data_IF_576686787585
#
_entry.id   IF_576686787585
#
_cell.length_a   1.000
_cell.length_b   1.000
_cell.length_c   1.000
_cell.angle_alpha   90.00
_cell.angle_beta   90.00
_cell.angle_gamma   90.00
#
_symmetry.space_group_name_H-M   'P 1'
#
loop_
_entity.id
_entity.type
_entity.pdbx_description
1 polymer ?
#
# COMPACT_ATOMS: atom_id res chain seq x y z
N UNK A 1 -14.01 35.38 -9.70
CA UNK A 1 -13.85 33.92 -8.90
C UNK A 1 -12.17 33.43 -9.64
N UNK A 2 -11.48 33.49 -8.11
CA UNK A 2 -9.83 32.82 -8.24
C UNK A 2 -10.11 31.17 -9.06
N UNK A 3 -9.13 31.15 -10.50
CA UNK A 3 -9.21 29.61 -10.80
C UNK A 3 -8.06 29.13 -9.66
N UNK A 4 -8.89 27.78 -8.86
CA UNK A 4 -8.34 26.97 -8.29
C UNK A 4 -7.13 26.28 -9.25
N UNK A 5 -5.94 26.80 -8.75
CA UNK A 5 -4.75 26.56 -9.15
C UNK A 5 -4.36 24.90 -8.42
N UNK A 6 -4.19 24.04 -9.73
CA UNK A 6 -3.68 22.95 -9.31
C UNK A 6 -2.55 22.32 -8.26
N UNK A 7 -2.91 21.57 -7.25
CA UNK A 7 -1.85 21.30 -6.56
C UNK A 7 -0.87 19.94 -6.76
N UNK A 8 -1.46 19.78 -8.24
CA UNK A 8 -0.63 18.85 -8.57
C UNK A 8 0.53 19.19 -9.48
N UNK A 9 2.06 18.67 -9.54
CA UNK A 9 3.22 19.26 -10.53
C UNK A 9 3.40 18.30 -11.04
N UNK A 10 4.13 18.53 -12.31
CA UNK A 10 4.57 17.96 -13.29
C UNK A 10 5.45 16.26 -12.78
N UNK A 11 4.82 15.14 -13.19
CA UNK A 11 4.92 14.10 -12.41
C UNK A 11 5.49 13.05 -13.93
N UNK A 12 6.63 12.83 -14.08
CA UNK A 12 7.09 11.80 -15.37
C UNK A 12 7.98 10.71 -15.00
N UNK A 13 7.94 9.41 -14.17
CA UNK A 13 8.83 8.49 -13.75
C UNK A 13 8.40 7.06 -14.33
N UNK A 14 9.52 6.49 -14.73
CA UNK A 14 10.28 5.48 -14.92
C UNK A 14 10.11 4.31 -14.35
N UNK A 15 9.89 3.26 -14.15
CA UNK A 15 9.42 2.16 -13.15
C UNK A 15 10.97 1.86 -12.64
N UNK A 16 12.13 2.82 -13.32
CA UNK A 16 13.43 2.56 -12.63
C UNK A 16 13.40 3.32 -11.48
N UNK A 17 12.93 4.42 -12.05
CA UNK A 17 13.05 5.80 -11.44
C UNK A 17 12.43 5.87 -9.73
N UNK A 18 11.05 4.94 -10.22
CA UNK A 18 10.09 4.80 -8.73
C UNK A 18 10.63 3.72 -7.94
N UNK A 19 11.76 2.57 -8.48
CA UNK A 19 12.26 2.04 -7.15
C UNK A 19 13.17 2.55 -6.77
N UNK A 20 13.86 3.50 -7.37
CA UNK A 20 14.95 4.39 -6.63
C UNK A 20 14.20 4.97 -5.32
N UNK A 21 15.47 5.34 -4.42
CA UNK A 21 14.95 6.33 -3.02
C UNK A 21 13.40 5.59 -2.63
N UNK A 22 13.75 4.38 -2.55
CA UNK A 22 12.41 3.69 -1.41
C UNK A 22 12.83 3.83 -0.49
N UNK A 23 11.49 4.41 0.83
CA UNK A 23 12.00 4.65 1.87
C UNK A 23 11.59 3.35 2.73
N UNK A 24 11.92 3.20 4.02
CA UNK A 24 11.74 2.62 4.94
C UNK A 24 10.46 1.74 5.73
N UNK A 25 9.92 1.10 5.69
CA UNK A 25 8.73 0.18 6.57
C UNK A 25 7.95 1.04 7.26
N UNK A 26 8.83 2.37 7.69
CA UNK A 26 7.81 3.07 9.06
C UNK A 26 6.89 4.22 8.73
N UNK A 27 6.97 3.96 6.94
CA UNK A 27 5.94 4.99 6.47
C UNK A 27 4.78 4.57 6.70
N UNK A 28 3.43 5.77 7.30
CA UNK A 28 1.95 5.72 7.39
C UNK A 28 1.63 5.36 6.62
N UNK A 29 0.54 4.40 6.15
CA UNK A 29 -0.10 3.79 5.73
C UNK A 29 0.87 2.62 4.86
N UNK A 30 2.31 1.97 5.32
CA UNK A 30 2.67 0.90 5.10
C UNK A 30 2.25 -0.38 6.06
N UNK A 31 2.86 -1.44 5.87
CA UNK A 31 1.96 -2.54 6.51
C UNK A 31 3.41 -2.67 7.77
N UNK A 32 3.89 -1.93 7.62
CA UNK A 32 5.07 -1.55 8.86
C UNK A 32 6.08 -2.49 9.10
N UNK A 33 5.52 -3.99 7.72
CA UNK A 33 6.96 -5.14 7.97
C UNK A 33 8.24 -4.65 7.53
N UNK A 34 9.42 -5.24 8.44
CA UNK A 34 10.53 -5.41 7.72
C UNK A 34 10.50 -6.04 6.36
N UNK A 35 11.93 -4.86 5.43
CA UNK A 35 11.97 -5.62 4.13
C UNK A 35 10.58 -5.00 3.31
N UNK A 36 9.55 -4.61 4.06
CA UNK A 36 8.49 -3.52 2.96
C UNK A 36 8.88 -2.27 2.76
N UNK A 37 8.99 -1.90 1.65
CA UNK A 37 9.81 -0.16 1.54
C UNK A 37 8.67 0.45 0.72
N UNK A 38 8.66 1.83 1.35
CA UNK A 38 7.12 2.29 0.43
C UNK A 38 7.94 4.27 -0.13
N UNK A 39 7.58 4.46 -1.06
CA UNK A 39 7.76 5.63 -1.71
C UNK A 39 6.22 6.34 -2.14
N UNK A 40 6.58 7.63 -1.16
CA UNK A 40 5.59 8.40 -1.39
C UNK A 40 6.13 9.35 -2.70
N UNK A 41 5.07 8.75 -3.94
CA UNK A 41 5.47 9.66 -5.72
C UNK A 41 4.41 10.91 -5.34
N UNK A 42 3.49 11.22 -4.87
CA UNK A 42 2.77 12.61 -4.83
C UNK A 42 2.03 12.53 -3.08
N UNK A 43 2.07 13.99 -2.93
CA UNK A 43 0.89 14.09 -1.77
C UNK A 43 1.92 13.87 -0.51
N UNK A 44 0.76 13.70 0.38
CA UNK A 44 1.34 13.44 2.30
C UNK A 44 -0.01 12.68 2.36
N UNK A 45 0.32 11.43 2.70
CA UNK A 45 -0.39 10.77 3.26
C UNK A 45 -0.92 10.96 4.48
N UNK A 46 0.02 11.55 5.23
CA UNK A 46 -0.52 11.89 7.00
C UNK A 46 -1.28 13.01 6.94
N UNK A 47 -1.56 13.35 6.06
CA UNK A 47 -2.52 14.86 5.62
C UNK A 47 -3.62 15.09 4.78
N UNK A 48 -5.04 15.52 4.97
CA UNK A 48 -6.17 15.25 3.97
C UNK A 48 -5.41 15.76 2.35
N UNK A 49 -5.93 15.02 1.49
CA UNK A 49 -5.71 15.32 0.21
C UNK A 49 -5.25 14.49 -0.16
N UNK A 50 -5.45 14.59 -1.79
CA UNK A 50 -5.23 12.56 -2.64
C UNK A 50 -3.39 12.51 -2.21
N UNK A 51 -3.08 11.75 -2.31
CA UNK A 51 -1.96 11.22 -2.58
C UNK A 51 -1.89 9.59 -3.51
N UNK A 52 -0.35 9.81 -3.51
CA UNK A 52 0.05 8.07 -4.30
C UNK A 52 1.30 7.91 -3.60
N UNK A 53 1.43 6.80 -3.23
CA UNK A 53 2.66 5.82 -2.84
C UNK A 53 2.82 4.99 -3.58
N UNK A 54 4.49 4.43 -3.98
CA UNK A 54 4.54 2.79 -4.22
C UNK A 54 5.27 2.35 -3.40
N UNK A 55 4.55 0.75 -3.19
CA UNK A 55 5.09 0.02 -2.13
C UNK A 55 5.69 -1.17 -3.08
N UNK A 56 6.87 -1.38 -2.14
CA UNK A 56 7.79 -2.41 -2.55
C UNK A 56 7.64 -4.02 -2.01
N UNK A 57 6.99 -4.73 -1.98
CA UNK A 57 7.20 -6.27 -1.29
C UNK A 57 8.02 -7.46 -1.56
N UNK A 58 9.04 -7.59 -0.83
CA UNK A 58 9.87 -8.59 -0.86
C UNK A 58 9.12 -9.82 -1.45
N UNK A 59 9.68 -11.45 -1.77
CA UNK A 59 9.22 -12.43 -1.85
C UNK A 59 8.91 -13.34 -0.54
N UNK A 60 8.43 -14.02 -0.45
CA UNK A 60 7.78 -15.12 0.33
C UNK A 60 7.15 -13.64 1.72
N UNK A 61 6.54 -12.78 1.70
CA UNK A 61 6.09 -11.86 2.02
C UNK A 61 4.70 -12.34 2.73
N UNK A 62 3.73 -12.46 3.64
CA UNK A 62 2.76 -12.08 4.20
C UNK A 62 2.34 -11.21 5.15
N UNK A 63 1.50 -10.64 4.69
CA UNK A 63 0.96 -9.25 5.44
C UNK A 63 -0.75 -9.65 6.32
N UNK A 64 -0.71 -9.61 7.33
CA UNK A 64 -2.03 -10.34 8.08
C UNK A 64 -2.99 -8.73 7.49
N UNK A 65 -4.37 -9.56 8.36
CA UNK A 65 -5.60 -8.65 8.13
C UNK A 65 -5.36 -7.36 8.85
N UNK A 66 -5.68 -6.66 8.33
CA UNK A 66 -5.61 -5.08 8.83
C UNK A 66 -6.10 -4.37 7.48
N UNK A 67 -6.21 -2.82 8.48
CA UNK A 67 -7.89 -2.02 7.70
C UNK A 67 -6.67 -0.65 7.50
N UNK A 68 -7.55 -0.02 6.52
CA UNK A 68 -6.63 1.66 6.53
C UNK A 68 -8.35 2.94 6.69
N UNK A 69 -7.98 3.55 7.26
CA UNK A 69 -9.02 4.51 7.39
C UNK A 69 -9.64 5.29 6.20
N UNK A 70 -8.67 4.83 5.08
CA UNK A 70 -9.29 6.06 3.89
C UNK A 70 -9.33 4.52 2.88
N UNK A 71 -10.04 5.45 1.45
CA UNK A 71 -10.36 4.17 0.39
C UNK A 71 -8.86 3.95 -0.18
N UNK A 72 -8.81 3.15 -0.69
CA UNK A 72 -7.17 3.07 -1.63
C UNK A 72 -8.14 2.24 -2.54
N UNK A 73 -7.51 2.76 -3.81
CA UNK A 73 -7.17 2.50 -5.08
C UNK A 73 -5.26 1.31 -5.65
N UNK A 74 -5.51 0.31 -6.13
CA UNK A 74 -4.10 -0.30 -6.49
C UNK A 74 -4.34 -0.88 -7.63
N UNK A 75 -2.89 -0.79 -8.37
CA UNK A 75 -2.53 -1.43 -9.54
C UNK A 75 -1.35 -1.99 -9.04
N UNK A 76 -1.33 -3.55 -9.59
CA UNK A 76 -0.12 -4.29 -9.71
C UNK A 76 0.73 -4.17 -10.79
N UNK A 77 2.49 -3.59 -10.60
CA UNK A 77 2.83 -2.84 -11.46
C UNK A 77 3.97 -3.82 -12.06
N UNK A 78 4.38 -4.64 -10.94
CA UNK A 78 5.34 -6.17 -11.34
C UNK A 78 5.48 -6.93 -10.51
N UNK A 79 5.42 -8.04 -10.59
CA UNK A 79 4.94 -9.29 -10.15
C UNK A 79 3.54 -9.73 -9.75
N UNK A 80 3.18 -10.94 -9.03
CA UNK A 80 2.19 -11.31 -8.98
C UNK A 80 1.71 -11.05 -7.40
N UNK A 81 0.68 -10.08 -7.45
CA UNK A 81 0.03 -10.17 -6.14
C UNK A 81 -1.13 -11.13 -5.45
N UNK A 82 -1.36 -11.45 -4.65
CA UNK A 82 -1.67 -12.29 -4.01
C UNK A 82 -2.78 -11.78 -2.49
N UNK A 83 -3.92 -11.39 -3.03
CA UNK A 83 -4.84 -10.45 -2.55
C UNK A 83 -5.97 -11.35 -2.06
N UNK A 84 -6.60 -10.39 -0.75
CA UNK A 84 -8.00 -11.07 -0.06
C UNK A 84 -8.45 -10.08 0.82
N UNK A 85 -9.81 -10.30 0.85
CA UNK A 85 -10.69 -9.64 2.18
C UNK A 85 -11.19 -10.77 3.27
N UNK A 86 -11.38 -10.12 4.38
CA UNK A 86 -11.80 -10.62 5.19
C UNK A 86 -10.85 -10.32 7.07
N UNK A 87 -11.25 -10.59 7.95
CA UNK A 87 -10.57 -10.66 9.22
C UNK A 87 -9.41 -11.57 9.51
N UNK A 88 -9.24 -12.56 9.04
CA UNK A 88 -8.06 -13.44 9.04
C UNK A 88 -7.39 -14.30 7.91
N UNK A 89 -6.00 -13.78 7.67
CA UNK A 89 -4.78 -14.27 6.50
C UNK A 89 -6.28 -15.93 6.41
N UNK A 90 -6.45 -16.03 4.87
CA UNK A 90 -6.97 -17.63 4.48
C UNK A 90 -6.08 -17.64 3.03
N UNK A 91 -5.02 -18.58 2.84
CA UNK A 91 -4.57 -18.70 1.52
C UNK A 91 -5.64 -18.88 0.29
N UNK A 92 -6.78 -19.80 0.91
CA UNK A 92 -8.19 -20.20 -0.30
C UNK A 92 -9.19 -18.65 -0.25
N UNK A 93 -9.12 -17.21 0.52
CA UNK A 93 -9.32 -16.32 -0.06
C UNK A 93 -8.54 -15.66 -0.82
N UNK A 94 -7.28 -15.83 -1.27
CA UNK A 94 -6.23 -14.75 -2.18
C UNK A 94 -6.82 -15.50 -3.57
N UNK A 95 -7.08 -13.90 -4.39
CA UNK A 95 -6.74 -13.73 -5.79
C UNK A 95 -5.65 -13.84 -6.27
N UNK A 96 -4.64 -14.28 -7.00
CA UNK A 96 -3.79 -13.92 -7.81
C UNK A 96 -3.99 -12.50 -8.85
N UNK A 97 -3.39 -11.77 -8.69
CA UNK A 97 -3.47 -10.23 -9.75
C UNK A 97 -2.04 -10.24 -10.12
N UNK A 98 -1.89 -10.17 -11.20
CA UNK A 98 -0.41 -10.20 -12.08
C UNK A 98 -0.71 -8.62 -12.26
N UNK A 99 0.41 -8.13 -13.15
CA UNK A 99 0.57 -7.14 -13.23
C UNK A 99 -0.22 -6.77 -13.84
N UNK A 100 -0.63 -4.96 -13.87
CA UNK A 100 -1.67 -4.14 -14.49
C UNK A 100 -2.73 -4.67 -14.10
N UNK A 101 -3.14 -5.73 -13.12
CA UNK A 101 -4.17 -5.63 -12.36
C UNK A 101 -4.91 -4.50 -11.40
N UNK A 102 -6.22 -3.67 -11.08
CA UNK A 102 -6.52 -3.25 -10.13
C UNK A 102 -7.63 -3.96 -9.50
N UNK A 103 -7.10 -3.53 -8.14
CA UNK A 103 -7.87 -3.90 -6.53
C UNK A 103 -8.22 -2.68 -5.82
N UNK A 104 -9.33 -2.88 -5.13
CA UNK A 104 -9.35 -1.82 -4.05
C UNK A 104 -9.60 -2.49 -2.58
N UNK A 105 -8.96 -0.44 -1.66
CA UNK A 105 -9.37 -1.21 -0.16
C UNK A 105 -9.67 -0.72 0.25
N UNK A 106 -11.17 -0.65 0.34
CA UNK A 106 -12.49 -0.02 0.80
C UNK A 106 -11.86 0.51 2.13
N UNK A 107 -12.19 1.84 3.14
CA UNK A 107 -11.91 2.21 4.73
C UNK A 107 -12.30 1.15 5.08
N UNK A 108 -11.66 0.79 6.27
CA UNK A 108 -12.11 0.08 7.65
C UNK A 108 -12.57 -1.74 7.05
N UNK A 109 -12.45 -2.05 5.68
CA UNK A 109 -12.87 -3.37 5.72
C UNK A 109 -11.22 -4.14 5.78
N UNK A 110 -11.36 -4.89 6.39
CA UNK A 110 -10.05 -5.95 6.69
C UNK A 110 -9.81 -6.65 5.20
N UNK A 111 -8.28 -6.70 4.91
CA UNK A 111 -7.39 -7.43 3.82
C UNK A 111 -6.40 -7.57 3.90
N UNK A 112 -5.76 -8.77 3.57
CA UNK A 112 -4.58 -9.36 3.59
C UNK A 112 -3.53 -9.35 2.51
N UNK A 113 -2.15 -9.83 2.13
CA UNK A 113 -1.61 -10.36 0.88
C UNK A 113 -0.44 -10.99 1.39
N UNK A 114 0.28 -11.90 0.07
CA UNK A 114 0.90 -12.27 -0.10
C UNK A 114 1.85 -12.27 -1.17
N UNK A 115 2.66 -12.18 -1.37
CA UNK A 115 4.08 -12.59 -2.20
C UNK A 115 4.08 -13.91 -2.28
N UNK A 116 4.89 -14.87 -4.02
CA UNK A 116 5.32 -15.86 -3.91
C UNK A 116 6.80 -15.48 -4.02
N UNK A 117 7.18 -16.20 -5.09
CA UNK A 117 8.47 -16.35 -5.20
C UNK A 117 9.37 -14.95 -5.83
N UNK A 118 8.42 -14.35 -6.53
CA UNK A 118 8.51 -12.96 -6.53
C UNK A 118 8.77 -11.37 -5.72
N UNK A 119 9.54 -10.62 -5.80
CA UNK A 119 9.09 -9.58 -5.27
C UNK A 119 7.91 -9.04 -6.00
N UNK A 120 7.09 -8.17 -5.26
CA UNK A 120 6.20 -7.68 -6.24
C UNK A 120 6.15 -5.83 -5.58
N UNK A 121 5.57 -5.32 -6.53
CA UNK A 121 5.70 -3.33 -6.67
C UNK A 121 4.00 -3.25 -6.85
N UNK A 122 3.46 -2.43 -5.67
CA UNK A 122 2.31 -1.76 -6.27
C UNK A 122 1.98 -0.53 -6.01
N UNK A 123 1.55 0.16 -6.79
CA UNK A 123 0.86 1.94 -6.12
C UNK A 123 -0.30 1.89 -5.96
N UNK A 124 -0.23 2.93 -4.77
CA UNK A 124 -1.66 2.84 -4.29
C UNK A 124 -1.73 4.65 -4.16
N UNK A 125 -3.35 4.53 -4.21
CA UNK A 125 -3.65 6.13 -3.77
C UNK A 125 -4.98 6.39 -3.36
N UNK A 126 -4.76 7.28 -2.74
CA UNK A 126 -6.07 7.60 -1.67
C UNK A 126 -6.12 9.15 -1.30
N UNK A 127 -7.04 9.59 -0.53
CA UNK A 127 -7.25 10.76 0.04
C UNK A 127 -7.48 10.51 1.61
N UNK A 128 -6.00 10.83 2.26
CA UNK A 128 -5.24 11.38 3.53
C UNK A 128 -6.19 11.86 4.38
N UNK A 129 -5.97 11.76 5.63
CA UNK A 129 -4.80 10.62 5.89
C UNK A 129 -5.39 9.41 6.17
N UNK A 130 -4.13 8.69 5.99
CA UNK A 130 -4.37 7.34 6.13
C UNK A 130 -3.68 6.63 7.04
N UNK A 131 -3.75 5.25 7.47
CA UNK A 131 -3.24 4.61 8.63
C UNK A 131 -3.19 3.46 8.31
N UNK A 132 -2.78 2.37 9.12
CA UNK A 132 -2.67 1.08 8.91
C UNK A 132 -3.11 0.25 10.05
N UNK A 133 -3.94 -0.36 10.64
CA UNK A 133 -4.35 -1.05 11.99
C UNK A 133 -5.08 -2.49 11.57
N UNK A 134 -3.62 -3.03 11.95
CA UNK A 134 -3.99 -4.70 12.55
C UNK A 134 -5.57 -4.96 13.22
N UNK A 135 -6.05 -6.03 12.30
CA UNK A 135 -7.28 -6.66 12.95
C UNK A 135 -7.04 -7.65 14.17
N UNK A 136 -5.76 -8.39 14.71
CA UNK A 136 -5.20 -8.72 15.11
C UNK A 136 -4.16 -8.30 16.02
N UNK A 137 -4.09 -7.30 16.96
CA UNK A 137 -3.29 -6.49 17.71
C UNK A 137 -1.35 -7.23 17.82
N UNK A 138 -1.61 -8.47 17.63
CA UNK A 138 -0.58 -9.28 17.96
C UNK A 138 0.05 -9.52 16.50
N UNK A 139 -0.66 -9.19 15.34
CA UNK A 139 -0.06 -9.00 14.45
C UNK A 139 0.29 -7.73 14.08
N UNK A 140 0.53 -6.67 14.85
CA UNK A 140 0.99 -5.34 14.54
C UNK A 140 3.25 -5.57 14.57
N UNK A 141 3.60 -4.69 14.00
CA UNK A 141 5.17 -5.26 13.57
C UNK A 141 5.67 -4.31 14.91
N UNK A 142 6.70 -4.81 15.65
CA UNK A 142 7.38 -4.65 16.18
C UNK A 142 8.03 -3.00 15.89
N UNK A 143 8.02 -2.33 16.71
CA UNK A 143 8.33 -0.65 16.49
C UNK A 143 7.25 0.00 15.75
N UNK A 144 6.22 -0.39 14.93
CA UNK A 144 4.85 0.48 14.11
C UNK A 144 4.21 0.65 15.69
N UNK A 145 4.59 1.97 15.92
CA UNK A 145 3.75 2.64 16.70
C UNK A 145 2.22 3.36 15.97
N UNK A 146 1.23 3.90 16.22
CA UNK A 146 -0.14 4.26 15.71
C UNK A 146 0.32 4.77 14.65
N UNK A 147 0.09 4.39 13.68
CA UNK A 147 0.19 4.61 12.19
C UNK A 147 -1.02 4.87 11.41
#
# INVERSE_FOLDING_TARGET
QAASSSTLGQLRLTPAEVRANQSGSDQIGSSGLAGVSTKVVFGDPSKSGFYTIVLSVPAHTTIQAHTHRDDRMAVVVSGTWHFGYGDHFDERALKSLPPGSVYSEPGAVTHFAQTGAEPVLVEISGFGPTDTRYFDPANTPKGAGDR
#
